data_IF_123446522461
#
_entry.id   IF_123446522461
#
_cell.length_a   1.000
_cell.length_b   1.000
_cell.length_c   1.000
_cell.angle_alpha   90.00
_cell.angle_beta   90.00
_cell.angle_gamma   90.00
#
_symmetry.space_group_name_H-M   'P 1'
#
loop_
_entity.id
_entity.type
_entity.pdbx_description
1 polymer ?
#
# COMPACT_ATOMS: atom_id res chain seq x y z
N UNK A 1 10.17 24.06 -44.96
CA UNK A 1 9.35 24.74 -43.96
C UNK A 1 9.49 23.25 -42.94
N UNK A 2 10.62 23.12 -41.65
CA UNK A 2 9.98 22.70 -40.54
C UNK A 2 9.82 23.67 -39.40
N UNK A 3 8.21 23.55 -38.96
CA UNK A 3 7.99 24.24 -38.04
C UNK A 3 8.46 23.27 -36.50
N UNK A 4 9.35 24.17 -35.79
CA UNK A 4 9.70 23.40 -34.40
C UNK A 4 8.37 23.67 -33.61
N UNK A 5 8.35 22.69 -33.23
CA UNK A 5 7.21 22.27 -32.36
C UNK A 5 7.59 22.69 -30.70
N UNK A 6 7.12 23.89 -30.54
CA UNK A 6 7.34 24.33 -28.70
C UNK A 6 6.98 23.24 -27.94
N UNK A 7 7.70 22.52 -27.51
CA UNK A 7 7.52 21.95 -26.30
C UNK A 7 7.72 22.63 -24.80
N UNK A 8 7.25 23.43 -24.59
CA UNK A 8 6.69 24.30 -23.55
C UNK A 8 5.53 24.35 -23.12
N UNK A 9 5.05 22.85 -22.45
CA UNK A 9 4.08 22.72 -21.30
C UNK A 9 4.35 22.14 -20.13
N UNK A 10 5.16 23.13 -19.38
CA UNK A 10 5.54 22.51 -17.82
C UNK A 10 4.23 22.52 -16.92
N UNK A 11 3.43 21.53 -17.09
CA UNK A 11 1.88 22.02 -16.12
C UNK A 11 3.05 21.20 -14.74
N UNK A 12 3.54 21.59 -14.03
CA UNK A 12 3.62 21.23 -12.58
C UNK A 12 2.66 20.65 -11.89
N UNK A 13 2.78 19.25 -12.14
CA UNK A 13 1.40 18.59 -11.49
C UNK A 13 2.50 18.28 -9.93
N UNK A 14 1.58 19.06 -9.25
CA UNK A 14 2.44 19.06 -7.77
C UNK A 14 1.72 17.50 -7.08
N UNK A 15 2.76 16.45 -7.05
CA UNK A 15 2.49 15.33 -6.31
C UNK A 15 2.11 15.73 -5.22
N UNK A 16 0.94 15.45 -4.76
CA UNK A 16 0.54 15.37 -3.15
C UNK A 16 0.73 14.12 -2.94
N UNK A 17 2.03 14.11 -2.68
CA UNK A 17 2.89 12.93 -1.68
C UNK A 17 1.94 13.93 -0.34
N UNK A 18 1.33 12.80 0.16
CA UNK A 18 0.33 13.68 1.45
C UNK A 18 1.17 14.22 2.57
N UNK A 19 2.23 15.02 1.98
CA UNK A 19 2.85 15.49 3.53
C UNK A 19 2.34 16.74 4.39
N UNK A 20 1.75 17.78 3.34
CA UNK A 20 1.41 19.23 3.81
C UNK A 20 0.79 19.03 5.63
N UNK A 21 0.69 18.03 6.02
CA UNK A 21 -0.62 18.27 7.28
C UNK A 21 -0.48 17.46 8.58
N UNK A 22 0.08 16.11 8.26
CA UNK A 22 0.28 14.80 9.04
C UNK A 22 1.35 14.04 9.78
N UNK A 23 2.27 15.69 9.68
CA UNK A 23 3.12 15.05 10.75
C UNK A 23 3.54 15.29 12.10
N UNK A 24 2.39 15.84 12.64
CA UNK A 24 2.09 16.68 13.60
C UNK A 24 1.87 16.18 14.95
N UNK A 25 0.57 14.38 14.84
CA UNK A 25 0.10 13.80 15.25
C UNK A 25 0.41 11.81 15.74
N UNK A 26 1.13 11.26 14.88
CA UNK A 26 1.21 9.91 14.40
C UNK A 26 1.68 9.12 15.81
N UNK A 27 2.03 9.31 16.87
CA UNK A 27 2.47 8.29 17.88
C UNK A 27 1.42 7.07 17.66
N UNK A 28 0.21 6.87 17.49
CA UNK A 28 -0.55 6.08 17.51
C UNK A 28 -1.48 5.69 16.31
N UNK A 29 -0.68 6.47 15.27
CA UNK A 29 -1.00 5.59 13.86
C UNK A 29 -1.14 3.86 13.64
N UNK A 30 -1.88 4.02 12.98
CA UNK A 30 -1.97 2.53 12.65
C UNK A 30 -0.90 2.35 11.65
N UNK A 31 -0.06 1.28 11.11
CA UNK A 31 1.15 0.69 10.57
C UNK A 31 0.19 0.14 9.45
N UNK A 32 0.98 -0.10 8.24
CA UNK A 32 0.48 -0.95 6.89
C UNK A 32 2.40 -0.94 6.66
N UNK A 33 2.99 -2.41 6.78
CA UNK A 33 3.77 -3.34 5.83
C UNK A 33 3.54 -3.23 4.04
N UNK A 34 4.97 -2.76 3.65
CA UNK A 34 5.03 -3.04 2.53
C UNK A 34 6.41 -3.85 1.95
N UNK A 35 6.53 -5.32 1.92
CA UNK A 35 7.52 -5.94 2.21
C UNK A 35 7.68 -5.91 0.44
N UNK A 36 8.54 -5.21 -0.07
CA UNK A 36 8.54 -4.79 -1.71
C UNK A 36 10.63 -5.08 -1.60
N UNK A 37 10.43 -6.52 -1.72
CA UNK A 37 11.63 -7.34 -1.95
C UNK A 37 12.63 -7.24 -3.43
N UNK A 38 11.31 -6.74 -4.94
CA UNK A 38 11.94 -6.71 -5.81
C UNK A 38 11.78 -5.49 -6.24
N UNK A 39 12.72 -5.06 -7.09
CA UNK A 39 12.52 -3.08 -7.44
C UNK A 39 11.18 -3.83 -8.63
N UNK A 40 10.54 -4.91 -9.08
CA UNK A 40 9.49 -5.03 -9.82
C UNK A 40 8.52 -5.57 -9.24
N UNK A 41 8.27 -5.57 -8.23
CA UNK A 41 7.05 -5.53 -7.13
C UNK A 41 5.96 -5.18 -7.63
N UNK A 42 4.92 -5.50 -7.94
CA UNK A 42 3.55 -5.20 -8.57
C UNK A 42 3.16 -3.22 -7.45
N UNK A 43 3.16 -3.63 -6.03
CA UNK A 43 3.33 -3.12 -5.14
C UNK A 43 4.31 -1.81 -4.70
N UNK A 44 4.44 -1.20 -4.41
CA UNK A 44 5.63 0.08 -3.46
C UNK A 44 5.33 1.29 -2.89
N UNK A 45 5.95 2.04 -2.13
CA UNK A 45 5.18 3.27 -1.26
C UNK A 45 4.93 4.08 -2.57
N UNK A 46 5.69 3.75 -4.09
CA UNK A 46 5.39 4.89 -5.18
C UNK A 46 3.91 4.98 -5.41
N UNK A 47 2.99 3.49 -5.23
CA UNK A 47 2.01 3.45 -5.76
C UNK A 47 0.62 2.76 -4.88
N UNK A 48 1.11 2.59 -3.72
CA UNK A 48 0.48 2.12 -2.42
C UNK A 48 -1.20 2.86 -2.11
N UNK A 49 -0.60 4.53 -2.35
CA UNK A 49 -1.56 5.47 -2.11
C UNK A 49 -3.11 5.27 -3.22
N UNK A 50 -2.27 4.84 -4.52
CA UNK A 50 -3.50 4.84 -5.86
C UNK A 50 -4.30 3.50 -5.63
N UNK A 51 -3.47 2.94 -5.00
CA UNK A 51 -4.00 1.34 -4.43
C UNK A 51 -5.15 1.38 -3.52
N UNK A 52 -4.78 1.80 -2.36
CA UNK A 52 -5.55 2.41 -1.32
C UNK A 52 -6.34 3.86 -1.18
N UNK A 53 -6.52 4.56 -1.55
CA UNK A 53 -7.03 5.38 -1.42
C UNK A 53 -8.10 5.31 -2.46
N UNK A 54 -7.47 5.30 -3.89
CA UNK A 54 -8.36 5.51 -5.01
C UNK A 54 -8.99 4.13 -5.28
N UNK A 55 -8.73 3.28 -4.87
CA UNK A 55 -9.27 1.66 -5.22
C UNK A 55 -8.66 1.33 -7.17
N UNK A 56 -7.41 2.10 -7.33
CA UNK A 56 -6.98 2.30 -8.49
C UNK A 56 -5.49 1.69 -8.61
N UNK A 57 -4.98 0.63 -9.23
CA UNK A 57 -3.55 0.31 -9.75
C UNK A 57 -3.06 1.26 -10.94
N UNK A 58 -1.82 1.82 -10.32
CA UNK A 58 -0.80 2.55 -11.58
C UNK A 58 0.35 1.78 -11.15
N UNK A 59 0.73 0.92 -12.12
CA UNK A 59 2.47 0.07 -12.15
C UNK A 59 3.87 1.57 -11.53
N UNK A 60 4.55 1.22 -10.80
CA UNK A 60 5.33 1.78 -9.99
C UNK A 60 5.70 2.74 -10.79
N UNK A 61 6.54 1.76 -12.42
CA UNK A 61 7.37 2.32 -13.50
C UNK A 61 5.89 4.47 -14.19
N UNK A 62 5.10 3.36 -14.25
CA UNK A 62 4.39 4.26 -14.93
C UNK A 62 3.93 5.88 -14.55
N UNK A 63 3.52 5.28 -12.51
CA UNK A 63 3.34 6.27 -11.78
C UNK A 63 4.73 7.21 -11.56
N UNK A 64 6.20 6.89 -11.57
CA UNK A 64 7.18 7.14 -11.48
C UNK A 64 7.16 8.54 -12.71
N UNK A 65 7.11 7.62 -13.82
CA UNK A 65 6.64 9.01 -14.97
C UNK A 65 6.00 10.02 -15.22
N UNK A 66 4.70 9.64 -14.66
CA UNK A 66 3.22 10.33 -14.82
C UNK A 66 3.56 11.54 -13.71
N UNK A 67 4.19 11.41 -12.37
CA UNK A 67 4.24 12.17 -11.26
C UNK A 67 5.89 13.12 -11.23
N UNK A 68 6.26 12.41 -11.93
CA UNK A 68 7.87 13.19 -12.32
C UNK A 68 8.55 12.74 -10.62
N UNK A 69 8.69 11.45 -10.51
CA UNK A 69 8.99 11.02 -8.78
C UNK A 69 10.30 10.80 -8.85
N UNK A 70 11.56 11.71 -8.46
CA UNK A 70 12.62 11.68 -8.65
C UNK A 70 13.59 11.16 -7.14
N UNK A 71 12.38 11.06 -6.29
CA UNK A 71 13.05 10.39 -4.85
C UNK A 71 11.75 9.82 -4.67
N UNK A 72 12.25 8.19 -4.45
CA UNK A 72 11.57 7.23 -3.31
C UNK A 72 10.86 7.39 -1.97
N UNK A 73 10.19 7.39 -1.51
CA UNK A 73 9.53 8.19 -0.40
C UNK A 73 10.24 6.56 0.83
N UNK A 74 10.37 7.09 1.77
CA UNK A 74 10.31 6.46 3.16
C UNK A 74 9.23 5.61 3.38
N UNK A 75 8.02 6.74 3.55
CA UNK A 75 7.07 6.57 4.95
C UNK A 75 5.83 7.25 3.48
N UNK A 76 4.46 6.48 3.49
CA UNK A 76 3.61 7.34 2.79
C UNK A 76 2.77 7.31 3.99
N UNK A 77 1.70 8.55 4.32
CA UNK A 77 0.66 8.84 4.94
C UNK A 77 -0.84 8.08 3.81
N UNK A 78 -1.92 7.85 4.50
CA UNK A 78 -3.29 7.50 3.58
C UNK A 78 -4.12 8.19 5.14
N UNK A 79 -4.89 8.89 4.63
CA UNK A 79 -6.28 9.10 5.69
C UNK A 79 -7.24 8.12 5.01
N UNK A 80 -7.66 7.91 6.24
CA UNK A 80 -9.26 7.17 5.32
C UNK A 80 -10.60 7.37 7.26
N UNK A 81 -11.60 7.99 6.26
CA UNK A 81 -12.69 7.61 7.19
C UNK A 81 -13.45 6.39 7.63
N UNK A 82 -13.50 6.43 8.90
CA UNK A 82 -14.19 5.06 9.39
C UNK A 82 -14.81 5.73 10.40
N UNK A 83 -16.19 5.17 10.50
CA UNK A 83 -17.46 5.43 11.35
C UNK A 83 -17.26 6.75 11.69
N UNK A 84 -17.27 8.18 10.91
CA UNK A 84 -17.60 9.26 10.98
C UNK A 84 -16.19 9.82 11.65
N UNK A 85 -14.93 9.02 11.80
CA UNK A 85 -13.21 9.31 12.32
C UNK A 85 -12.39 9.06 11.05
N UNK A 86 -11.84 9.90 10.96
CA UNK A 86 -10.19 10.58 10.00
C UNK A 86 -9.30 9.76 10.67
N UNK A 87 -9.10 8.09 10.27
CA UNK A 87 -7.95 7.34 10.61
C UNK A 87 -6.32 8.07 9.79
N UNK A 88 -5.46 8.11 10.48
CA UNK A 88 -3.91 8.39 9.32
C UNK A 88 -3.16 7.04 9.36
N UNK A 89 -2.91 6.34 8.58
CA UNK A 89 -2.46 5.56 8.33
C UNK A 89 -1.07 5.49 7.85
N UNK A 90 -0.13 4.87 8.48
CA UNK A 90 1.21 5.37 8.09
C UNK A 90 2.01 3.92 7.64
N UNK A 91 2.63 4.24 5.97
CA UNK A 91 2.95 3.29 5.04
C UNK A 91 4.38 3.13 5.24
N UNK A 92 4.80 2.08 5.13
CA UNK A 92 6.19 2.11 5.67
C UNK A 92 6.51 0.27 4.33
N UNK A 93 8.32 0.26 4.03
CA UNK A 93 8.68 -0.73 3.62
C UNK A 93 9.57 -1.48 4.47
N UNK A 94 10.67 -0.08 5.27
CA UNK A 94 11.78 -0.30 6.27
C UNK A 94 11.19 -0.86 7.59
N UNK A 95 11.25 -1.62 8.30
CA UNK A 95 10.48 -1.79 9.42
C UNK A 95 11.99 -2.67 10.29
N UNK A 96 13.40 -2.84 10.07
CA UNK A 96 14.45 -2.81 10.88
C UNK A 96 14.43 -2.45 12.41
N UNK A 97 14.06 -1.07 12.38
CA UNK A 97 14.59 -0.40 13.67
C UNK A 97 12.75 -0.41 14.35
N UNK A 98 11.71 -1.10 13.76
CA UNK A 98 10.65 -1.59 14.86
C UNK A 98 10.88 -1.40 16.27
N UNK A 99 10.65 -1.17 16.86
CA UNK A 99 9.86 -1.70 18.48
C UNK A 99 9.01 -2.06 18.72
N UNK A 100 8.59 -2.39 19.91
CA UNK A 100 7.61 -3.26 20.19
C UNK A 100 5.93 -2.61 20.30
N UNK A 101 5.98 -1.35 20.32
CA UNK A 101 5.18 -0.17 19.84
C UNK A 101 4.92 0.07 18.79
N UNK A 102 5.90 -0.04 17.59
CA UNK A 102 5.66 -0.37 16.47
C UNK A 102 4.88 -1.26 16.03
N UNK A 103 5.36 -2.42 16.15
CA UNK A 103 5.05 -3.88 16.04
C UNK A 103 3.35 -3.66 16.36
N UNK A 104 3.25 -3.50 17.74
CA UNK A 104 1.76 -3.04 18.09
C UNK A 104 0.73 -2.72 17.73
N UNK A 105 1.12 -2.00 16.31
CA UNK A 105 0.40 -0.70 15.72
C UNK A 105 0.09 -1.43 14.50
N UNK A 106 0.72 -2.42 13.94
CA UNK A 106 0.97 -3.35 12.55
C UNK A 106 -0.61 -3.97 12.14
N UNK A 107 -1.11 -3.22 11.32
CA UNK A 107 -2.55 -3.45 11.15
C UNK A 107 -2.75 -4.50 9.36
N UNK A 108 -1.45 -4.51 8.54
CA UNK A 108 -1.33 -5.12 7.79
C UNK A 108 0.07 -5.23 6.85
N UNK A 109 -0.29 -6.26 5.87
CA UNK A 109 1.00 -6.53 5.85
C UNK A 109 1.16 -6.78 4.12
N UNK A 110 1.39 -5.89 3.02
CA UNK A 110 1.38 -6.36 1.82
C UNK A 110 2.67 -7.46 0.90
N UNK A 111 2.92 -8.23 0.64
CA UNK A 111 3.94 -9.36 0.80
C UNK A 111 4.02 -9.31 -1.07
N UNK A 112 5.18 -9.63 -1.49
CA UNK A 112 5.77 -9.72 -2.61
C UNK A 112 5.87 -11.71 -2.80
N UNK A 113 6.13 -11.87 -4.08
CA UNK A 113 6.01 -13.31 -5.16
C UNK A 113 6.75 -14.05 -3.78
N UNK A 114 8.42 -13.34 -3.76
CA UNK A 114 9.63 -13.80 -3.33
C UNK A 114 9.14 -14.27 -1.56
N UNK A 115 7.84 -14.02 -1.23
CA UNK A 115 7.54 -13.96 -0.15
C UNK A 115 7.76 -15.33 0.88
N UNK A 116 8.73 -15.72 1.64
CA UNK A 116 8.74 -16.87 1.88
C UNK A 116 8.11 -16.97 3.68
N UNK A 117 7.21 -17.59 3.98
CA UNK A 117 6.65 -17.49 5.21
C UNK A 117 7.37 -16.70 6.17
N UNK A 118 7.10 -15.78 7.10
CA UNK A 118 8.32 -14.67 7.42
C UNK A 118 7.84 -14.86 9.00
N UNK A 119 8.44 -15.98 10.07
CA UNK A 119 7.74 -16.49 11.52
C UNK A 119 8.10 -15.92 12.22
N UNK A 120 7.75 -14.29 12.13
CA UNK A 120 7.60 -13.15 12.80
C UNK A 120 6.49 -13.19 13.91
N UNK A 121 6.82 -13.64 14.79
CA UNK A 121 5.16 -13.91 16.05
C UNK A 121 4.92 -12.59 16.17
N UNK A 122 5.63 -11.49 15.92
CA UNK A 122 4.38 -10.01 16.16
C UNK A 122 3.45 -9.88 15.08
N UNK A 123 3.61 -10.19 13.69
CA UNK A 123 2.85 -10.07 12.77
C UNK A 123 1.77 -11.73 12.05
N UNK A 124 1.92 -12.57 13.47
CA UNK A 124 1.80 -13.96 12.83
C UNK A 124 0.18 -13.99 12.67
N UNK A 125 -0.79 -13.01 13.59
CA UNK A 125 -2.21 -12.95 13.21
C UNK A 125 -2.68 -11.94 12.30
N UNK A 126 -1.72 -10.95 11.92
CA UNK A 126 -2.54 -9.66 10.90
C UNK A 126 -2.44 -10.07 9.66
N UNK A 127 -3.24 -9.56 9.49
CA UNK A 127 -4.11 -9.80 7.74
C UNK A 127 -2.87 -9.87 6.84
N UNK A 128 -2.42 -10.85 6.30
CA UNK A 128 -1.30 -10.58 5.15
C UNK A 128 -2.03 -10.34 3.57
N UNK A 129 -1.53 -9.53 2.66
CA UNK A 129 -2.26 -9.19 1.22
C UNK A 129 -0.70 -9.58 0.04
N UNK A 130 -1.70 -10.38 -1.00
CA UNK A 130 -0.73 -10.44 -2.17
C UNK A 130 -1.51 -10.02 -3.00
N UNK A 131 -0.79 -8.98 -3.98
CA UNK A 131 -1.75 -8.50 -5.03
C UNK A 131 -0.89 -8.75 -6.47
N UNK A 132 -1.80 -9.42 -7.47
CA UNK A 132 -1.52 -10.38 -8.45
C UNK A 132 -2.17 -10.13 -9.90
N UNK A 133 -1.20 -9.88 -10.65
CA UNK A 133 -2.48 -10.04 -12.07
C UNK A 133 -2.83 -10.95 -12.17
N UNK A 134 -4.13 -10.94 -13.17
CA UNK A 134 -4.80 -12.58 -13.58
C UNK A 134 -4.20 -13.12 -14.24
N UNK A 135 -3.22 -13.06 -15.16
CA UNK A 135 -2.10 -13.57 -15.82
C UNK A 135 -0.95 -14.65 -15.76
N UNK A 136 -0.52 -14.07 -14.09
CA UNK A 136 0.14 -14.76 -13.72
C UNK A 136 -0.31 -15.79 -12.69
N UNK A 137 0.48 -16.81 -12.76
CA UNK A 137 0.70 -18.00 -11.43
C UNK A 137 1.37 -17.57 -10.46
N UNK A 138 0.48 -17.80 -9.66
CA UNK A 138 0.93 -17.85 -8.41
C UNK A 138 1.87 -18.68 -8.07
N UNK A 139 3.44 -17.99 -7.28
CA UNK A 139 4.25 -19.26 -7.08
C UNK A 139 3.78 -20.10 -5.99
N UNK A 140 4.51 -21.40 -5.89
CA UNK A 140 4.05 -22.39 -5.01
C UNK A 140 3.99 -22.13 -3.65
N UNK A 141 4.83 -21.71 -3.34
CA UNK A 141 5.04 -20.94 -1.55
C UNK A 141 3.55 -19.92 -1.05
N UNK A 142 3.33 -19.12 -2.24
CA UNK A 142 1.64 -18.15 -2.30
C UNK A 142 0.40 -18.93 -2.14
N UNK A 143 0.45 -19.97 -3.09
CA UNK A 143 -0.70 -20.75 -2.98
C UNK A 143 -0.81 -21.70 -1.81
N UNK A 144 -0.21 -22.35 -1.02
CA UNK A 144 0.25 -23.58 -0.19
C UNK A 144 0.04 -22.64 1.57
N UNK A 145 0.29 -21.10 1.30
CA UNK A 145 0.10 -19.94 2.20
C UNK A 145 -1.38 -19.36 2.53
N UNK A 146 -1.97 -20.31 3.47
CA UNK A 146 -3.24 -20.32 3.87
C UNK A 146 -3.88 -19.13 4.66
N UNK A 147 -3.06 -18.16 4.98
CA UNK A 147 -2.86 -16.89 5.70
C UNK A 147 -2.67 -15.68 5.05
N UNK A 148 -2.37 -15.61 3.62
CA UNK A 148 -2.60 -14.93 2.56
C UNK A 148 -3.73 -14.37 2.10
N UNK A 149 -4.38 -13.53 1.87
CA UNK A 149 -5.54 -12.99 1.15
C UNK A 149 -4.62 -12.16 -0.05
N UNK A 150 -4.83 -13.40 -1.57
CA UNK A 150 -4.28 -12.89 -2.64
C UNK A 150 -5.98 -12.01 -3.59
N UNK A 151 -5.29 -10.79 -3.67
CA UNK A 151 -6.03 -9.96 -3.84
C UNK A 151 -5.76 -10.30 -5.65
N UNK A 152 -6.73 -10.51 -6.51
CA UNK A 152 -6.31 -10.52 -8.26
C UNK A 152 -6.80 -9.63 -9.04
N UNK A 153 -5.88 -9.04 -9.80
CA UNK A 153 -6.60 -7.59 -10.41
C UNK A 153 -5.90 -7.96 -12.39
N UNK A 154 -6.50 -7.59 -12.84
CA UNK A 154 -7.20 -7.69 -14.46
C UNK A 154 -6.06 -6.64 -15.20
N UNK A 155 -4.84 -7.72 -15.69
CA UNK A 155 -4.03 -6.97 -16.53
C UNK A 155 -4.52 -6.00 -17.78
N UNK A 156 -5.63 -6.26 -18.40
CA UNK A 156 -5.82 -5.51 -19.76
C UNK A 156 -7.13 -4.32 -19.25
N UNK A 157 -8.56 -4.86 -18.28
CA UNK A 157 -9.61 -4.22 -18.18
C UNK A 157 -9.06 -4.07 -16.33
N UNK A 158 -9.59 -2.54 -16.01
CA UNK A 158 -8.95 -2.47 -14.84
C UNK A 158 -10.69 -1.96 -13.79
N UNK A 159 -12.07 -2.75 -14.62
CA UNK A 159 -13.29 -2.31 -14.27
C UNK A 159 -13.57 -3.21 -13.14
N UNK A 160 -13.01 -3.93 -12.49
CA UNK A 160 -13.62 -5.07 -11.72
C UNK A 160 -12.51 -5.25 -10.70
N UNK A 161 -11.09 -3.62 -11.13
CA UNK A 161 -10.16 -4.10 -9.66
C UNK A 161 -10.53 -2.97 -8.57
N UNK A 162 -11.62 -2.08 -8.68
CA UNK A 162 -12.20 -1.59 -7.86
C UNK A 162 -12.92 -2.14 -6.63
N UNK A 163 -13.31 -3.18 -6.97
CA UNK A 163 -13.99 -4.23 -6.09
C UNK A 163 -13.29 -4.96 -5.20
N UNK A 164 -12.19 -5.84 -5.99
CA UNK A 164 -11.38 -6.27 -5.10
C UNK A 164 -10.20 -5.66 -4.18
N UNK A 165 -9.71 -4.64 -4.78
CA UNK A 165 -9.11 -3.39 -4.11
C UNK A 165 -10.01 -3.05 -2.76
N UNK A 166 -11.03 -2.66 -2.82
CA UNK A 166 -11.75 -2.53 -1.93
C UNK A 166 -12.23 -3.11 -0.72
N UNK A 167 -11.79 -4.51 -0.96
CA UNK A 167 -12.24 -5.76 0.13
C UNK A 167 -10.74 -5.62 0.93
N UNK A 168 -9.91 -5.17 0.80
CA UNK A 168 -8.42 -5.31 1.59
C UNK A 168 -9.13 -3.91 2.72
N UNK A 169 -9.56 -2.70 2.47
CA UNK A 169 -10.18 -2.58 3.64
C UNK A 169 -11.03 -2.71 4.35
N UNK A 170 -11.97 -4.10 4.04
CA UNK A 170 -12.88 -4.37 4.93
C UNK A 170 -12.02 -5.50 5.85
N UNK A 171 -10.93 -5.91 5.42
CA UNK A 171 -10.44 -6.97 5.99
C UNK A 171 -9.70 -6.09 6.90
N UNK A 172 -9.11 -5.05 7.08
CA UNK A 172 -8.24 -3.86 7.95
C UNK A 172 -9.00 -3.67 8.91
N UNK A 173 -10.16 -3.27 7.96
CA UNK A 173 -10.98 -2.33 9.29
C UNK A 173 -11.46 -3.47 10.29
N UNK A 174 -12.30 -4.43 10.26
CA UNK A 174 -12.26 -5.81 10.58
C UNK A 174 -11.13 -5.87 11.34
N UNK A 175 -10.08 -6.33 11.31
CA UNK A 175 -9.03 -6.71 12.24
C UNK A 175 -8.87 -5.60 12.99
N UNK A 176 -8.42 -4.50 12.58
CA UNK A 176 -8.47 -3.33 13.88
C UNK A 176 -9.92 -3.32 14.77
N UNK A 177 -11.21 -3.21 14.21
CA UNK A 177 -12.41 -3.40 15.14
C UNK A 177 -12.21 -4.39 16.66
N UNK A 178 -11.65 -5.86 15.62
CA UNK A 178 -11.34 -7.12 16.85
C UNK A 178 -10.63 -6.93 17.84
N UNK A 179 -9.03 -6.88 17.22
CA UNK A 179 -7.79 -6.82 17.82
C UNK A 179 -6.97 -5.73 17.89
N UNK A 180 -7.57 -4.70 17.75
CA UNK A 180 -6.54 -3.34 18.17
C UNK A 180 -7.48 -2.10 18.02
N UNK A 181 -8.61 -2.00 18.89
CA UNK A 181 -9.71 -0.96 18.61
C UNK A 181 -8.97 0.17 19.03
N UNK A 182 -8.04 0.23 19.81
CA UNK A 182 -7.49 1.01 20.36
C UNK A 182 -6.80 2.08 19.77
N UNK A 183 -6.76 1.74 18.22
CA UNK A 183 -6.10 2.42 17.76
C UNK A 183 -7.00 3.79 16.67
N UNK A 184 -8.34 3.21 17.07
CA UNK A 184 -9.61 3.70 15.94
C UNK A 184 -9.82 5.23 16.73
N UNK A 185 -9.69 4.82 18.31
CA UNK A 185 -10.58 6.06 18.75
C UNK A 185 -9.57 6.72 19.96
N UNK A 186 -9.17 8.11 19.83
CA UNK A 186 -8.26 9.04 20.65
C UNK A 186 -8.70 9.55 21.29
#
# INVERSE_FOLDING_TARGET
>A
MKEEVDNNNINNVNVDMGHRNCSKNNKNSPIIIVLNINDKSIISLINITDILKDNVYIGSEDKIKIADVTVYPKEVYISKELDNTIIYYKVVDNYENFKDNDWSRVVAVFVDADYDEWDFENIKNVPKFFIRFDTFLCAKNIRECNDLNIITICRYNRNLDKFHLKEIWLIIENFIKMNKPYLLYK
#
